data_IF_206130150852
#
_entry.id   IF_206130150852
#
_cell.length_a   1.000
_cell.length_b   1.000
_cell.length_c   1.000
_cell.angle_alpha   90.00
_cell.angle_beta   90.00
_cell.angle_gamma   90.00
#
_symmetry.space_group_name_H-M   'P 1'
#
loop_
_entity.id
_entity.type
_entity.pdbx_description
1 polymer ?
#
# COMPACT_ATOMS: atom_id res chain seq x y z
N UNK A 1 -45.58 -4.65 15.14
CA UNK A 1 -45.30 -4.57 16.67
C UNK A 1 -44.82 -5.28 17.27
N UNK A 2 -43.65 -5.17 18.33
CA UNK A 2 -41.85 -5.98 17.95
C UNK A 2 -40.93 -5.52 17.01
N UNK A 3 -40.31 -4.32 16.86
CA UNK A 3 -39.86 -4.08 18.61
C UNK A 3 -38.59 -4.78 19.76
N UNK A 4 -37.56 -5.86 18.47
CA UNK A 4 -36.60 -6.30 19.27
C UNK A 4 -35.26 -5.91 18.20
N UNK A 5 -34.16 -5.21 18.85
CA UNK A 5 -33.29 -5.35 19.08
C UNK A 5 -32.36 -5.42 17.88
N UNK A 6 -32.81 -4.04 17.00
CA UNK A 6 -31.50 -3.11 15.97
C UNK A 6 -30.95 -2.22 17.42
N UNK A 7 -29.84 -2.34 18.04
CA UNK A 7 -29.15 -1.17 18.79
C UNK A 7 -29.02 0.24 18.28
N UNK A 8 -30.06 0.78 18.26
CA UNK A 8 -29.71 2.28 18.37
C UNK A 8 -27.93 2.43 19.15
N UNK A 9 -27.09 2.62 18.81
CA UNK A 9 -26.22 3.50 19.49
C UNK A 9 -26.85 4.76 19.84
N UNK A 10 -26.59 5.29 21.31
CA UNK A 10 -27.02 6.62 21.74
C UNK A 10 -26.38 8.08 20.33
N UNK A 11 -27.24 8.53 20.16
CA UNK A 11 -27.04 9.66 18.76
C UNK A 11 -25.58 10.09 18.67
N UNK A 12 -25.02 10.65 19.58
CA UNK A 12 -23.42 11.04 20.04
C UNK A 12 -22.63 9.73 19.92
N UNK A 13 -23.12 8.64 19.82
CA UNK A 13 -21.94 7.64 19.58
C UNK A 13 -21.74 7.07 17.86
N UNK A 14 -22.90 7.15 17.54
CA UNK A 14 -23.32 7.30 16.23
C UNK A 14 -22.59 8.31 15.23
N UNK A 15 -22.83 9.52 15.64
CA UNK A 15 -21.72 10.96 15.25
C UNK A 15 -20.50 10.53 15.50
N UNK A 16 -19.90 9.99 16.51
CA UNK A 16 -18.38 9.78 16.75
C UNK A 16 -17.92 8.89 15.92
N UNK A 17 -18.62 7.46 15.61
CA UNK A 17 -18.22 7.29 14.78
C UNK A 17 -17.92 6.89 13.48
N UNK A 18 -19.27 7.80 13.24
CA UNK A 18 -19.17 8.36 11.44
C UNK A 18 -18.21 9.15 10.93
N UNK A 19 -17.71 10.64 11.95
CA UNK A 19 -16.64 11.19 12.37
C UNK A 19 -15.57 10.78 12.10
N UNK A 20 -15.00 9.74 13.07
CA UNK A 20 -13.93 8.64 13.21
C UNK A 20 -13.76 8.26 11.69
N UNK A 21 -14.62 7.68 11.09
CA UNK A 21 -14.58 6.70 9.77
C UNK A 21 -13.83 7.86 8.55
N UNK A 22 -15.00 8.92 8.39
CA UNK A 22 -14.19 9.64 7.32
C UNK A 22 -13.12 10.29 7.40
N UNK A 23 -13.08 10.95 9.03
CA UNK A 23 -11.22 10.71 9.13
C UNK A 23 -10.51 10.08 8.91
N UNK A 24 -10.39 8.76 8.93
CA UNK A 24 -9.33 7.79 8.56
C UNK A 24 -9.71 7.91 6.92
N UNK A 25 -10.57 7.94 6.11
CA UNK A 25 -10.97 7.77 4.70
C UNK A 25 -10.41 9.63 4.29
N UNK A 26 -10.30 10.26 5.21
CA UNK A 26 -9.74 11.08 4.74
C UNK A 26 -8.14 11.44 4.26
N UNK A 27 -7.45 11.09 5.35
CA UNK A 27 -6.30 10.60 6.29
C UNK A 27 -5.36 9.81 4.87
N UNK A 28 -6.15 8.60 4.50
CA UNK A 28 -5.67 7.76 3.61
C UNK A 28 -5.61 8.64 1.82
N UNK A 29 -7.17 9.54 1.75
CA UNK A 29 -6.78 10.14 0.71
C UNK A 29 -5.45 11.32 0.56
N UNK A 30 -5.41 11.65 1.90
CA UNK A 30 -4.34 12.55 1.77
C UNK A 30 -2.86 12.00 1.60
N UNK A 31 -2.96 10.67 2.43
CA UNK A 31 -1.84 9.65 1.90
C UNK A 31 -1.30 9.53 0.22
N UNK A 32 -2.62 9.77 -0.37
CA UNK A 32 -2.50 9.52 -2.05
C UNK A 32 -1.19 10.71 -2.34
N UNK A 33 -1.72 11.77 -1.77
CA UNK A 33 -1.16 12.42 -2.45
C UNK A 33 0.67 13.28 -1.85
N UNK A 34 0.69 12.44 -0.37
CA UNK A 34 2.38 12.84 0.12
C UNK A 34 2.57 11.46 -0.77
N UNK A 35 2.89 10.29 -0.83
CA UNK A 35 2.77 9.59 -1.89
C UNK A 35 3.62 10.08 -2.91
N UNK A 36 2.65 10.77 -3.68
CA UNK A 36 2.98 11.13 -5.25
C UNK A 36 3.86 12.01 -4.99
N UNK A 37 4.16 13.31 -3.86
CA UNK A 37 5.06 14.06 -3.92
C UNK A 37 6.49 13.71 -3.85
N UNK A 38 6.91 12.38 -2.72
CA UNK A 38 7.64 11.32 -2.66
C UNK A 38 8.04 11.19 -3.67
N UNK A 39 7.23 10.03 -4.43
CA UNK A 39 7.32 9.25 -5.80
C UNK A 39 7.96 10.41 -6.95
N UNK A 40 7.21 11.42 -6.93
CA UNK A 40 7.38 12.76 -7.62
C UNK A 40 9.20 12.96 -7.93
N UNK A 41 9.53 13.02 -6.58
CA UNK A 41 10.86 13.65 -6.28
C UNK A 41 11.86 12.51 -6.80
N UNK A 42 11.50 11.21 -5.46
CA UNK A 42 12.55 10.03 -6.45
C UNK A 42 12.81 10.20 -8.19
N UNK A 43 11.55 9.64 -9.09
CA UNK A 43 11.22 9.69 -9.85
C UNK A 43 12.49 10.78 -11.10
N UNK A 44 12.28 12.15 -10.17
CA UNK A 44 13.41 13.19 -11.02
C UNK A 44 14.75 12.83 -10.60
N UNK A 45 15.46 11.91 -9.47
CA UNK A 45 16.28 11.53 -9.30
C UNK A 45 16.75 10.57 -9.68
N UNK A 46 16.44 8.97 -10.32
CA UNK A 46 16.12 8.54 -11.27
C UNK A 46 15.99 8.42 -12.57
N UNK A 47 15.48 8.94 -12.74
CA UNK A 47 14.96 8.94 -14.81
C UNK A 47 15.14 10.31 -14.88
N UNK A 48 16.75 10.88 -14.97
CA UNK A 48 17.09 11.83 -15.92
C UNK A 48 16.97 11.91 -17.10
N UNK A 49 16.70 11.23 -18.17
CA UNK A 49 16.46 11.15 -19.41
C UNK A 49 14.97 11.43 -20.03
N UNK A 50 14.22 11.65 -18.49
CA UNK A 50 12.50 11.41 -18.98
C UNK A 50 11.86 10.18 -18.69
N UNK A 51 10.83 10.31 -18.06
CA UNK A 51 9.74 9.00 -17.78
C UNK A 51 9.05 8.44 -19.23
N UNK A 52 9.49 7.44 -19.54
CA UNK A 52 9.08 6.56 -20.49
C UNK A 52 7.31 6.18 -20.19
N UNK A 53 6.27 5.87 -20.70
CA UNK A 53 5.24 5.54 -20.65
C UNK A 53 5.17 4.04 -20.25
N UNK A 54 6.42 3.46 -20.29
CA UNK A 54 5.78 1.98 -19.60
C UNK A 54 6.34 2.06 -18.01
N UNK A 55 7.16 3.08 -18.01
CA UNK A 55 7.97 3.04 -16.32
C UNK A 55 7.18 3.85 -15.56
N UNK A 56 5.66 4.36 -15.97
CA UNK A 56 5.13 5.76 -15.07
C UNK A 56 5.09 4.40 -13.95
N UNK A 57 4.28 4.06 -14.03
CA UNK A 57 3.61 2.37 -12.43
C UNK A 57 4.80 2.64 -11.84
N UNK A 58 6.24 2.55 -12.23
CA UNK A 58 7.30 2.09 -11.47
C UNK A 58 7.41 3.02 -10.69
N UNK A 59 7.54 4.11 -11.09
CA UNK A 59 7.80 5.15 -11.12
C UNK A 59 6.66 6.11 -10.08
N UNK A 60 6.03 5.41 -10.12
CA UNK A 60 4.80 6.28 -8.96
C UNK A 60 3.89 4.77 -8.28
N UNK A 61 4.81 3.90 -8.20
CA UNK A 61 3.71 2.65 -7.61
C UNK A 61 3.24 2.67 -6.82
N UNK A 62 3.53 3.27 -4.94
CA UNK A 62 2.78 3.54 -4.04
C UNK A 62 1.94 4.51 -3.87
N UNK A 63 1.87 5.23 -5.14
CA UNK A 63 0.67 6.76 -5.51
C UNK A 63 -0.37 5.99 -6.13
N UNK A 64 -0.12 4.90 -6.88
CA UNK A 64 -0.86 4.27 -7.70
C UNK A 64 -1.57 3.26 -6.88
N UNK A 65 -1.11 2.09 -6.43
CA UNK A 65 -1.53 1.07 -5.17
C UNK A 65 -2.49 2.39 -4.18
N UNK A 66 -1.96 3.01 -3.60
CA UNK A 66 -2.81 3.77 -2.02
C UNK A 66 -3.70 4.15 -2.83
N UNK A 67 -3.81 5.07 -3.96
CA UNK A 67 -4.88 5.50 -5.03
C UNK A 67 -6.34 4.96 -5.21
N UNK A 68 -5.74 3.45 -5.85
CA UNK A 68 -6.82 2.36 -6.04
C UNK A 68 -7.33 1.51 -5.19
N UNK A 69 -6.60 1.37 -4.07
CA UNK A 69 -7.12 1.19 -2.41
C UNK A 69 -8.62 1.87 -2.04
N UNK A 70 -7.83 3.59 -2.18
CA UNK A 70 -8.78 4.23 -1.41
C UNK A 70 -10.31 4.81 -2.53
N UNK A 71 -10.10 4.16 -3.93
CA UNK A 71 -10.97 4.47 -5.07
C UNK A 71 -11.80 2.91 -4.89
N UNK A 72 -11.39 1.79 -3.83
CA UNK A 72 -12.13 0.42 -3.90
C UNK A 72 -12.98 0.96 -2.39
N UNK A 73 -12.20 1.38 -1.68
CA UNK A 73 -12.92 1.70 0.08
C UNK A 73 -14.04 2.94 -0.33
N UNK A 74 -14.15 3.31 -1.24
CA UNK A 74 -14.72 4.48 -1.43
C UNK A 74 -16.20 3.95 -2.51
N UNK A 75 -16.07 2.56 -3.20
CA UNK A 75 -16.99 2.21 -3.94
C UNK A 75 -17.85 1.13 -2.75
N UNK A 76 -16.78 0.74 -2.06
CA UNK A 76 -17.54 -0.52 -0.93
C UNK A 76 -18.42 0.63 -0.14
N UNK A 77 -17.92 2.08 0.26
CA UNK A 77 -19.07 2.65 1.23
C UNK A 77 -20.14 2.65 0.23
N UNK A 78 -19.77 3.40 -0.88
CA UNK A 78 -20.92 3.80 -1.69
C UNK A 78 -21.92 2.30 -1.77
N UNK A 79 -21.47 1.25 -2.22
CA UNK A 79 -22.42 0.33 -1.89
C UNK A 79 -23.20 -0.63 -0.84
N UNK A 80 -22.50 -0.36 0.14
CA UNK A 80 -22.74 -0.64 1.50
C UNK A 80 -23.37 0.43 2.44
N UNK A 81 -23.38 1.62 2.39
CA UNK A 81 -23.81 2.79 3.03
C UNK A 81 -24.44 3.74 2.64
N UNK A 82 -24.36 4.41 1.35
CA UNK A 82 -24.59 5.52 0.21
C UNK A 82 -26.26 5.29 -0.21
N UNK A 83 -25.75 4.22 -1.42
CA UNK A 83 -26.93 3.78 -2.16
C UNK A 83 -27.68 2.69 -1.89
N UNK A 84 -28.89 3.09 -1.74
CA UNK A 84 -29.79 2.22 -1.69
C UNK A 84 -29.95 0.88 -2.45
N UNK A 85 -30.18 0.12 -2.53
CA UNK A 85 -29.67 -1.50 -3.26
C UNK A 85 -31.06 -1.61 -4.66
N UNK A 86 -32.17 -0.49 -4.60
CA UNK A 86 -32.62 -0.56 -5.62
C UNK A 86 -32.02 0.74 -6.40
N UNK A 87 -31.03 1.09 -6.79
CA UNK A 87 -30.61 2.46 -7.21
C UNK A 87 -29.32 1.70 -7.82
N UNK A 88 -29.00 0.73 -6.91
CA UNK A 88 -27.58 -0.32 -7.60
C UNK A 88 -28.03 -1.10 -8.81
N UNK A 89 -28.46 0.05 -9.97
CA UNK A 89 -28.87 -1.23 -11.13
C UNK A 89 -28.45 -0.23 -12.70
N UNK A 90 -28.32 -1.10 -13.69
CA UNK A 90 -28.01 -1.05 -14.79
C UNK A 90 -26.67 -0.09 -15.28
N UNK A 91 -26.54 0.95 -15.65
CA UNK A 91 -25.22 1.95 -15.64
C UNK A 91 -24.49 1.64 -13.99
N UNK A 92 -25.22 2.07 -13.16
CA UNK A 92 -24.58 2.05 -11.89
C UNK A 92 -23.62 0.95 -11.22
N UNK A 93 -24.30 -0.31 -11.52
CA UNK A 93 -23.60 -1.18 -10.92
C UNK A 93 -22.57 -1.41 -12.19
N UNK A 94 -22.48 -1.94 -13.64
CA UNK A 94 -21.56 -1.55 -14.41
C UNK A 94 -20.28 -0.10 -13.76
N UNK A 95 -21.29 0.18 -13.66
CA UNK A 95 -19.40 1.81 -13.46
C UNK A 95 -18.95 1.11 -12.00
N UNK A 96 -19.84 0.73 -10.67
CA UNK A 96 -18.97 0.66 -9.61
C UNK A 96 -18.02 -0.43 -9.74
N UNK A 97 -18.98 -1.91 -10.44
CA UNK A 97 -18.30 -2.89 -11.07
C UNK A 97 -16.68 -2.75 -11.59
N UNK A 98 -16.84 -1.63 -13.17
CA UNK A 98 -15.57 -1.32 -13.65
C UNK A 98 -15.03 -0.70 -12.95
N UNK A 99 -15.02 0.31 -12.33
CA UNK A 99 -13.85 0.99 -11.35
C UNK A 99 -13.26 0.08 -10.59
N UNK A 100 -14.07 -1.10 -9.60
CA UNK A 100 -13.40 -2.35 -8.75
C UNK A 100 -12.55 -2.93 -9.32
N UNK A 101 -13.10 -3.34 -10.67
CA UNK A 101 -11.74 -4.08 -11.77
C UNK A 101 -10.93 -3.46 -12.00
N UNK A 102 -10.73 -2.25 -12.44
CA UNK A 102 -9.61 -1.33 -12.49
C UNK A 102 -8.41 -1.06 -11.04
N UNK A 103 -9.46 -0.85 -9.99
CA UNK A 103 -8.94 -0.91 -8.96
C UNK A 103 -8.04 -2.41 -8.76
N UNK A 104 -8.36 -2.96 -8.97
CA UNK A 104 -7.90 -4.82 -8.26
C UNK A 104 -7.05 -5.01 -9.29
N UNK A 105 -7.10 -4.93 -10.38
CA UNK A 105 -5.86 -4.45 -11.61
C UNK A 105 -4.28 -4.16 -11.40
N UNK A 106 -4.56 -2.48 -10.68
CA UNK A 106 -3.59 -1.46 -10.19
C UNK A 106 -3.14 -2.38 -9.52
N UNK A 107 -3.61 -2.88 -7.98
CA UNK A 107 -3.65 -3.30 -7.02
C UNK A 107 -2.42 -4.41 -7.36
N UNK A 108 -3.08 -5.37 -7.72
CA UNK A 108 -2.21 -6.21 -8.65
C UNK A 108 -0.50 -6.18 -9.34
N UNK A 109 -0.86 -4.67 -9.91
CA UNK A 109 -0.29 -4.80 -10.70
C UNK A 109 1.01 -4.32 -9.96
N UNK A 110 0.97 -3.12 -8.51
CA UNK A 110 1.44 -2.70 -7.71
C UNK A 110 2.46 -3.47 -7.07
N UNK A 111 1.67 -4.84 -7.02
CA UNK A 111 2.31 -6.08 -6.02
C UNK A 111 3.55 -6.61 -7.16
N UNK A 112 3.21 -6.39 -8.40
CA UNK A 112 4.50 -6.67 -9.10
C UNK A 112 5.30 -5.89 -9.61
N UNK A 113 4.86 -4.32 -8.97
CA UNK A 113 6.53 -3.18 -9.23
C UNK A 113 6.76 -3.49 -7.91
N UNK A 114 6.85 -3.64 -6.57
CA UNK A 114 7.46 -4.10 -5.58
C UNK A 114 8.37 -5.25 -5.41
N UNK A 115 7.84 -6.25 -6.60
CA UNK A 115 8.60 -7.47 -6.47
C UNK A 115 9.72 -7.04 -8.01
N UNK A 116 9.38 -6.02 -8.77
CA UNK A 116 10.47 -5.69 -9.49
C UNK A 116 11.66 -4.73 -9.31
N UNK A 117 11.17 -4.06 -7.95
CA UNK A 117 11.93 -2.65 -7.68
C UNK A 117 12.73 -3.55 -6.58
N UNK A 118 12.23 -5.11 -5.97
CA UNK A 118 13.06 -5.68 -5.26
C UNK A 118 14.35 -6.56 -5.93
N UNK A 119 13.67 -7.04 -7.21
CA UNK A 119 14.81 -7.20 -7.82
C UNK A 119 15.44 -6.72 -8.82
N UNK A 120 15.08 -4.78 -8.97
CA UNK A 120 16.39 -4.35 -9.85
C UNK A 120 17.29 -3.65 -8.50
N UNK A 121 17.23 -3.90 -7.06
CA UNK A 121 17.95 -3.66 -5.67
C UNK A 121 19.05 -4.52 -6.05
N UNK A 122 18.77 -5.89 -6.96
CA UNK A 122 19.77 -6.69 -6.66
C UNK A 122 21.08 -6.17 -7.93
N UNK A 123 20.78 -5.37 -8.75
CA UNK A 123 21.66 -4.92 -9.64
C UNK A 123 22.86 -4.13 -9.43
N UNK A 124 23.26 -4.21 -8.41
CA UNK A 124 24.48 -3.40 -7.83
C UNK A 124 25.84 -3.50 -8.20
N UNK A 125 26.40 -2.56 -9.08
CA UNK A 125 27.86 -2.75 -9.33
C UNK A 125 28.78 -1.55 -8.56
N UNK A 126 30.17 -2.03 -8.54
CA UNK A 126 30.94 -1.73 -7.72
C UNK A 126 31.28 -0.12 -8.55
N UNK A 127 31.93 0.90 -7.95
CA UNK A 127 32.48 1.80 -8.29
C UNK A 127 33.55 2.03 -8.17
N UNK A 128 34.65 2.50 -8.57
CA UNK A 128 36.32 2.63 -9.01
C UNK A 128 36.60 4.19 -8.40
N UNK A 129 35.70 5.32 -8.81
CA UNK A 129 35.92 6.43 -9.26
C UNK A 129 35.83 7.33 -7.43
N UNK A 130 36.19 7.86 -6.67
CA UNK A 130 35.76 8.51 -5.25
C UNK A 130 34.46 9.33 -5.62
N UNK A 131 33.94 9.23 -4.83
CA UNK A 131 32.62 10.17 -4.35
C UNK A 131 32.88 11.97 -4.92
N UNK A 132 34.12 12.30 -4.68
CA UNK A 132 34.17 13.46 -4.61
C UNK A 132 34.56 14.11 -6.22
N UNK A 133 35.49 12.94 -6.88
CA UNK A 133 35.69 13.10 -8.34
C UNK A 133 34.31 13.10 -9.33
N UNK A 134 33.27 11.85 -8.64
CA UNK A 134 31.84 11.87 -9.54
C UNK A 134 30.90 13.31 -8.99
N UNK A 135 31.56 13.60 -8.19
CA UNK A 135 30.68 14.85 -7.02
C UNK A 135 31.05 16.08 -8.61
N UNK A 136 32.34 16.37 -9.13
CA UNK A 136 32.87 17.10 -9.67
C UNK A 136 32.68 17.14 -11.16
N UNK A 137 31.89 15.61 -11.71
CA UNK A 137 31.91 15.36 -12.90
C UNK A 137 30.06 15.90 -12.77
N UNK A 138 29.50 16.15 -12.01
CA UNK A 138 27.91 16.18 -11.32
C UNK A 138 26.83 15.43 -12.42
N UNK A 139 25.41 15.34 -11.74
CA UNK A 139 24.92 14.75 -12.79
C UNK A 139 24.54 13.13 -11.96
N UNK A 140 24.83 13.30 -10.55
CA UNK A 140 24.86 11.75 -9.64
C UNK A 140 24.70 12.36 -8.32
N UNK A 141 23.92 11.12 -8.11
CA UNK A 141 22.91 11.58 -6.78
C UNK A 141 23.18 10.35 -5.50
N UNK A 142 22.99 11.04 -4.95
CA UNK A 142 23.22 9.72 -3.21
C UNK A 142 21.89 9.51 -2.68
N UNK A 143 21.87 8.30 -2.82
CA UNK A 143 20.79 7.41 -1.97
C UNK A 143 21.15 7.44 -0.56
N UNK A 144 20.31 7.87 0.45
CA UNK A 144 19.92 8.41 1.66
C UNK A 144 19.28 7.28 2.52
N UNK A 145 18.25 7.30 1.59
CA UNK A 145 17.01 6.01 2.04
C UNK A 145 16.11 5.50 0.85
N UNK A 146 14.98 5.04 0.97
CA UNK A 146 14.42 4.03 0.57
C UNK A 146 13.85 5.44 -0.33
N UNK A 147 13.68 5.63 -1.63
CA UNK A 147 13.00 6.69 -2.49
C UNK A 147 13.52 8.01 -1.95
N UNK A 148 14.45 8.30 -1.07
CA UNK A 148 15.16 9.38 -0.98
C UNK A 148 16.82 9.80 -1.44
N UNK A 149 16.65 10.58 -2.26
CA UNK A 149 18.47 11.22 -3.02
C UNK A 149 18.41 12.13 -2.63
N UNK A 150 19.94 12.74 -2.71
CA UNK A 150 20.06 13.96 -2.67
C UNK A 150 21.28 14.02 -3.33
N UNK A 151 21.38 15.37 -4.04
CA UNK A 151 23.01 15.68 -4.89
C UNK A 151 23.82 15.62 -4.24
N UNK A 152 24.82 14.70 -5.07
CA UNK A 152 26.24 14.53 -4.89
C UNK A 152 26.82 15.79 -4.75
N UNK A 153 27.40 16.44 -4.13
CA UNK A 153 28.11 17.83 -4.48
C UNK A 153 29.51 17.71 -2.87
N UNK A 154 30.11 18.93 -3.76
CA UNK A 154 31.27 19.04 -2.87
C UNK A 154 31.27 18.92 -1.36
N UNK A 155 29.87 19.59 -0.52
CA UNK A 155 29.53 19.73 0.83
C UNK A 155 29.32 18.00 1.18
N UNK A 156 29.10 16.83 0.78
CA UNK A 156 28.57 15.82 0.92
C UNK A 156 29.49 14.49 0.84
N UNK A 157 30.35 14.83 -0.21
CA UNK A 157 31.40 13.97 -1.37
C UNK A 157 32.40 13.61 0.17
N UNK A 158 32.71 14.29 0.70
CA UNK A 158 33.90 14.06 1.51
C UNK A 158 33.74 13.42 3.15
N UNK A 159 32.46 13.41 3.28
CA UNK A 159 31.72 12.78 4.44
C UNK A 159 31.95 10.97 3.70
N UNK A 160 31.80 10.56 2.66
CA UNK A 160 31.85 9.17 1.90
C UNK A 160 33.25 8.82 1.77
N UNK A 161 34.26 9.90 2.08
CA UNK A 161 35.63 9.10 1.59
C UNK A 161 36.31 7.86 2.32
N UNK A 162 36.69 7.10 1.23
CA UNK A 162 37.32 5.70 1.42
C UNK A 162 36.21 4.73 1.55
N UNK A 163 35.09 4.83 1.97
CA UNK A 163 33.72 3.71 1.56
C UNK A 163 33.43 3.43 0.57
N UNK A 164 33.05 2.14 0.12
CA UNK A 164 33.11 1.45 -1.03
C UNK A 164 31.40 1.50 -1.59
N UNK A 165 31.65 2.46 -2.84
CA UNK A 165 30.05 3.09 -3.31
C UNK A 165 30.03 1.77 -4.28
N UNK A 166 28.51 1.82 -4.24
CA UNK A 166 27.52 1.29 -5.18
C UNK A 166 26.71 1.52 -6.09
N UNK A 167 26.90 1.75 -7.41
CA UNK A 167 25.84 2.23 -8.26
C UNK A 167 24.47 1.22 -8.76
N UNK A 168 23.10 1.50 -8.58
CA UNK A 168 22.08 0.98 -9.22
C UNK A 168 22.02 0.93 -10.58
N UNK A 169 22.48 -0.54 -11.03
CA UNK A 169 22.12 -1.00 -12.25
C UNK A 169 22.79 0.36 -13.35
N UNK A 170 22.56 1.13 -14.37
CA UNK A 170 22.64 2.33 -15.12
C UNK A 170 22.10 3.62 -14.84
N UNK A 171 21.98 3.72 -13.50
CA UNK A 171 21.14 5.10 -12.95
C UNK A 171 22.44 5.87 -12.36
N UNK A 172 22.27 6.97 -12.58
CA UNK A 172 23.28 7.61 -11.91
C UNK A 172 23.61 7.89 -10.27
N UNK A 173 22.79 7.32 -9.73
CA UNK A 173 22.66 6.82 -8.18
C UNK A 173 23.74 6.01 -7.61
N UNK A 174 24.38 6.52 -6.38
CA UNK A 174 25.42 6.24 -5.33
C UNK A 174 24.76 5.75 -4.44
N UNK A 175 25.25 4.55 -3.45
CA UNK A 175 25.42 4.24 -2.05
C UNK A 175 26.00 3.66 -1.40
N UNK A 176 25.98 3.48 -0.09
CA UNK A 176 26.98 2.33 0.67
C UNK A 176 26.46 1.36 0.71
N UNK A 177 27.06 -0.15 1.14
CA UNK A 177 26.63 -1.36 1.34
C UNK A 177 25.69 -1.45 1.91
N UNK A 178 26.11 -0.33 2.98
CA UNK A 178 24.79 -0.89 4.34
C UNK A 178 23.43 -0.44 3.93
N UNK A 179 23.46 1.46 3.52
CA UNK A 179 22.59 2.10 2.78
C UNK A 179 21.84 0.89 1.98
N UNK A 180 22.33 0.58 1.16
CA UNK A 180 21.68 -0.64 -0.34
C UNK A 180 21.20 -1.58 0.83
N UNK A 181 22.18 -2.36 1.90
CA UNK A 181 21.31 -3.40 2.46
C UNK A 181 20.01 -3.26 3.08
N UNK A 182 19.81 -2.07 3.31
CA UNK A 182 18.91 -1.17 4.50
C UNK A 182 17.47 -1.46 3.55
N UNK A 183 17.71 -0.78 2.35
CA UNK A 183 16.55 -0.62 1.20
C UNK A 183 16.10 -1.75 0.62
N UNK A 184 16.96 -2.73 0.98
CA UNK A 184 16.52 -3.87 0.73
C UNK A 184 15.80 -4.73 1.32
N UNK A 185 15.63 -4.45 3.00
CA UNK A 185 14.96 -5.28 3.73
C UNK A 185 13.67 -4.44 3.54
N UNK A 186 13.75 -2.98 3.32
CA UNK A 186 12.37 -2.04 3.21
C UNK A 186 11.69 -2.90 1.93
N UNK A 187 12.49 -2.86 0.94
CA UNK A 187 11.63 -3.58 -0.01
C UNK A 187 11.09 -4.84 -0.37
N UNK A 188 11.12 -6.15 0.73
CA UNK A 188 11.00 -7.07 0.93
C UNK A 188 10.33 -6.77 1.95
N UNK A 189 9.99 -6.05 2.47
CA UNK A 189 8.64 -5.18 3.38
C UNK A 189 7.45 -4.57 2.88
N UNK A 190 7.33 -3.89 1.36
CA UNK A 190 6.81 -3.72 0.33
C UNK A 190 6.04 -5.02 -0.28
N UNK A 191 7.27 -5.93 -0.84
CA UNK A 191 6.62 -6.86 -1.24
C UNK A 191 5.80 -8.07 -0.18
N UNK A 192 6.36 -8.36 0.85
CA UNK A 192 5.32 -8.91 2.03
C UNK A 192 4.01 -8.07 2.26
N UNK A 193 3.99 -6.85 2.37
CA UNK A 193 2.77 -5.81 2.81
C UNK A 193 1.46 -6.10 1.86
N UNK A 194 1.93 -5.97 0.36
CA UNK A 194 1.39 -5.97 -0.60
C UNK A 194 0.28 -6.86 -1.13
N UNK A 195 1.44 -8.60 -0.70
CA UNK A 195 1.08 -9.80 -1.13
C UNK A 195 0.18 -10.15 0.48
N UNK A 196 0.24 -10.02 1.13
CA UNK A 196 -0.60 -10.42 2.77
C UNK A 196 -1.89 -9.71 2.14
N UNK A 197 -1.89 -8.29 1.63
CA UNK A 197 -3.26 -7.39 1.70
C UNK A 197 -3.98 -8.08 0.39
N UNK A 198 -3.14 -8.33 -0.59
CA UNK A 198 -3.95 -9.34 -2.18
C UNK A 198 -4.51 -11.16 -1.38
N UNK A 199 -3.77 -11.57 -0.30
CA UNK A 199 -3.99 -12.77 0.60
C UNK A 199 -5.49 -12.36 1.20
N UNK A 200 -5.48 -11.14 1.99
CA UNK A 200 -6.79 -11.03 2.83
C UNK A 200 -7.93 -10.95 1.89
N UNK A 201 -7.86 -9.89 0.66
CA UNK A 201 -8.68 -9.62 0.12
C UNK A 201 -9.24 -10.92 -0.69
N UNK A 202 -8.41 -11.93 -1.34
CA UNK A 202 -8.34 -13.04 -2.13
C UNK A 202 -9.33 -14.20 -1.13
N UNK A 203 -8.72 -14.24 0.39
CA UNK A 203 -9.70 -14.82 1.19
C UNK A 203 -11.10 -14.08 1.64
N UNK A 204 -11.33 -13.10 1.74
CA UNK A 204 -12.69 -12.30 1.98
C UNK A 204 -13.35 -12.59 0.73
N UNK A 205 -13.22 -12.54 -0.56
CA UNK A 205 -13.48 -12.49 -1.90
C UNK A 205 -14.03 -13.98 -1.77
N UNK A 206 -13.39 -15.05 -1.30
CA UNK A 206 -13.24 -16.68 -1.78
C UNK A 206 -14.60 -17.07 -0.48
N UNK A 207 -14.45 -16.18 0.82
CA UNK A 207 -15.75 -16.16 2.45
C UNK A 207 -17.01 -15.99 1.46
N UNK A 208 -16.94 -14.74 0.83
CA UNK A 208 -18.62 -14.48 -0.15
C UNK A 208 -19.11 -14.90 -1.28
N UNK A 209 -18.20 -15.35 -1.47
CA UNK A 209 -18.35 -16.42 -2.74
C UNK A 209 -19.16 -17.85 -2.58
N UNK A 210 -18.44 -18.20 -1.16
CA UNK A 210 -18.60 -19.35 -0.51
C UNK A 210 -20.35 -19.54 0.22
N UNK A 211 -20.48 -18.48 0.34
CA UNK A 211 -21.68 -17.76 1.37
C UNK A 211 -23.03 -18.07 0.38
N UNK A 212 -22.66 -17.21 -0.54
CA UNK A 212 -23.44 -16.83 -1.60
C UNK A 212 -24.45 -18.33 -2.36
N UNK A 213 -23.28 -19.45 -2.44
CA UNK A 213 -23.87 -20.64 -2.59
C UNK A 213 -24.22 -21.79 -1.42
N UNK A 214 -23.91 -21.08 -0.45
CA UNK A 214 -24.27 -21.61 1.42
C UNK A 214 -23.38 -22.90 1.25
N UNK A 215 -22.33 -22.64 1.17
CA UNK A 215 -21.62 -24.05 1.16
C UNK A 215 -20.21 -23.63 2.23
N UNK A 216 -20.78 -22.42 3.04
CA UNK A 216 -19.67 -22.07 4.02
C UNK A 216 -19.42 -22.86 5.13
N UNK A 217 -19.17 -23.61 5.10
CA UNK A 217 -18.65 -25.09 6.24
C UNK A 217 -18.11 -24.01 7.28
N UNK A 218 -18.32 -24.35 8.83
CA UNK A 218 -17.70 -24.13 9.47
C UNK A 218 -15.84 -24.04 10.01
N UNK A 219 -15.41 -25.62 9.53
CA UNK A 219 -14.08 -25.78 9.73
C UNK A 219 -13.74 -24.70 8.35
N UNK A 220 -14.20 -24.06 7.27
CA UNK A 220 -13.60 -23.48 6.68
C UNK A 220 -13.34 -21.93 6.83
N UNK A 221 -14.67 -21.65 7.84
CA UNK A 221 -14.36 -20.29 8.09
C UNK A 221 -13.32 -20.16 9.61
N UNK A 222 -13.08 -21.26 10.28
CA UNK A 222 -11.94 -21.52 11.19
C UNK A 222 -10.77 -21.13 10.61
N UNK A 223 -10.51 -22.13 9.55
CA UNK A 223 -9.48 -21.88 9.11
C UNK A 223 -8.88 -20.83 8.29
N UNK A 224 -10.02 -20.10 7.53
CA UNK A 224 -9.51 -18.76 7.32
C UNK A 224 -9.53 -17.77 8.40
N UNK A 225 -10.41 -17.85 9.25
CA UNK A 225 -9.55 -17.08 10.61
C UNK A 225 -8.13 -17.05 10.90
N UNK A 226 -7.60 -18.50 10.95
CA UNK A 226 -6.74 -18.44 11.21
C UNK A 226 -5.82 -17.84 10.85
N UNK A 227 -5.82 -17.74 9.24
CA UNK A 227 -4.84 -17.81 7.96
C UNK A 227 -5.05 -15.83 8.09
N UNK A 228 -6.31 -15.69 8.04
CA UNK A 228 -6.27 -13.63 8.27
C UNK A 228 -5.63 -13.43 9.26
N UNK A 229 -5.48 -14.21 10.87
CA UNK A 229 -5.00 -13.66 11.95
C UNK A 229 -3.50 -13.71 11.83
N UNK A 230 -2.78 -14.78 11.21
CA UNK A 230 -1.28 -14.76 10.73
C UNK A 230 -0.78 -13.53 9.95
N UNK A 231 -2.11 -13.44 8.96
CA UNK A 231 -2.01 -12.26 7.64
C UNK A 231 -1.67 -10.90 8.34
N UNK A 232 -2.69 -10.58 8.89
CA UNK A 232 -2.77 -9.33 9.75
C UNK A 232 -1.90 -9.07 10.73
N UNK A 233 -1.62 -10.20 11.37
CA UNK A 233 -0.13 -10.11 12.70
C UNK A 233 1.34 -10.18 11.45
N UNK A 234 1.27 -10.38 10.33
CA UNK A 234 2.50 -9.92 9.46
C UNK A 234 2.49 -8.44 9.02
N UNK A 235 1.76 -8.30 8.63
CA UNK A 235 1.27 -6.82 8.47
C UNK A 235 1.46 -5.89 9.61
N UNK A 236 1.04 -5.87 10.43
CA UNK A 236 1.86 -5.39 11.86
C UNK A 236 2.78 -5.20 11.83
N UNK A 237 3.58 -6.45 11.91
CA UNK A 237 5.39 -6.32 11.99
C UNK A 237 5.82 -5.87 10.41
N UNK A 238 5.19 -5.70 9.73
CA UNK A 238 5.42 -4.68 8.61
C UNK A 238 5.24 -3.21 8.96
N UNK A 239 4.08 -2.87 9.70
CA UNK A 239 3.93 -1.66 10.30
C UNK A 239 4.76 -0.83 11.01
N UNK A 240 5.18 -1.89 12.17
CA UNK A 240 6.29 -1.79 13.11
C UNK A 240 7.76 -1.30 11.94
N UNK A 241 8.08 -2.46 11.61
CA UNK A 241 9.65 -2.53 10.45
C UNK A 241 9.06 -0.97 10.04
N UNK A 242 8.35 -0.99 9.21
CA UNK A 242 8.45 1.16 8.75
C UNK A 242 8.49 2.12 9.61
N UNK A 243 8.09 1.79 10.74
CA UNK A 243 8.20 3.06 11.93
C UNK A 243 9.82 2.96 12.65
N UNK A 244 10.45 2.25 12.41
CA UNK A 244 11.71 2.05 12.80
C UNK A 244 12.96 2.52 12.16
N UNK A 245 12.22 1.68 10.77
CA UNK A 245 13.52 1.43 9.29
C UNK A 245 13.14 2.04 8.38
N UNK A 246 12.46 2.67 7.80
CA UNK A 246 11.25 3.11 6.78
C UNK A 246 11.05 4.87 7.28
N UNK A 247 10.18 5.22 6.12
CA UNK A 247 9.23 6.98 6.37
C UNK A 247 8.31 6.51 7.59
N UNK A 248 8.22 8.02 8.44
CA UNK A 248 6.82 7.46 9.41
C UNK A 248 5.53 7.74 8.02
N UNK A 249 5.68 7.94 6.50
CA UNK A 249 4.14 7.66 5.98
C UNK A 249 3.95 6.64 5.36
N UNK A 250 4.95 5.23 5.51
CA UNK A 250 4.49 4.17 5.02
C UNK A 250 3.68 3.68 6.76
N UNK A 251 4.72 3.24 7.47
CA UNK A 251 4.14 3.47 8.75
C UNK A 251 2.65 3.71 9.41
N UNK A 252 2.19 4.95 8.90
CA UNK A 252 0.87 5.73 9.09
C UNK A 252 0.32 5.50 8.20
N UNK A 253 0.31 5.10 7.01
CA UNK A 253 -0.67 4.44 5.93
C UNK A 253 -0.80 2.73 6.19
N UNK A 254 0.09 2.04 6.86
CA UNK A 254 -0.19 0.84 6.91
C UNK A 254 -0.67 0.89 8.32
N UNK A 255 -0.46 1.34 9.22
CA UNK A 255 -1.99 1.97 10.12
C UNK A 255 -3.27 2.22 10.26
N UNK A 256 -3.22 3.03 9.38
CA UNK A 256 -4.72 3.23 8.75
C UNK A 256 -5.55 2.41 8.24
N UNK A 257 -5.03 1.58 7.28
CA UNK A 257 -5.47 0.37 6.71
C UNK A 257 -5.42 -0.65 7.50
N UNK A 258 -4.60 -0.86 8.47
CA UNK A 258 -5.21 -1.92 9.57
C UNK A 258 -6.64 -1.81 10.04
N UNK A 259 -6.83 -0.12 10.47
CA UNK A 259 -8.09 0.27 10.96
C UNK A 259 -8.98 0.39 9.98
N UNK A 260 -9.08 0.36 8.80
CA UNK A 260 -10.06 0.84 7.81
C UNK A 260 -10.49 -0.63 7.58
N UNK A 261 -9.70 -1.94 7.16
CA UNK A 261 -10.08 -3.27 7.05
C UNK A 261 -10.62 -4.00 8.36
N UNK A 262 -10.05 -3.45 9.44
CA UNK A 262 -10.77 -4.03 11.15
C UNK A 262 -12.45 -3.94 10.58
N UNK A 263 -12.86 -2.34 10.28
CA UNK A 263 -14.59 -1.74 9.89
C UNK A 263 -14.67 -2.34 9.21
N UNK A 264 -14.29 -2.70 7.98
CA UNK A 264 -14.99 -3.40 6.38
C UNK A 264 -14.89 -5.00 7.52
N UNK A 265 -14.47 -5.83 7.61
CA UNK A 265 -14.25 -7.13 8.16
C UNK A 265 -15.20 -7.31 9.23
N UNK A 266 -15.83 -6.30 10.11
CA UNK A 266 -16.51 -6.24 11.17
C UNK A 266 -17.89 -6.07 10.48
N UNK A 267 -18.21 -5.15 9.59
CA UNK A 267 -19.38 -4.96 8.79
C UNK A 267 -19.66 -6.42 8.19
N UNK A 268 -18.57 -6.89 7.68
CA UNK A 268 -19.03 -8.49 6.66
C UNK A 268 -19.04 -9.67 7.60
N UNK A 269 -18.81 -9.20 8.98
CA UNK A 269 -18.97 -10.29 10.02
C UNK A 269 -20.44 -10.09 10.33
N UNK A 270 -21.05 -9.36 10.65
CA UNK A 270 -22.90 -8.82 10.60
C UNK A 270 -23.51 -9.54 9.63
N UNK A 271 -22.85 -9.30 8.65
CA UNK A 271 -23.82 -9.26 7.33
C UNK A 271 -23.59 -11.32 7.10
N UNK A 272 -22.52 -11.81 7.88
CA UNK A 272 -22.31 -13.32 8.05
C UNK A 272 -23.48 -13.80 8.67
N UNK A 273 -23.52 -13.23 10.01
CA UNK A 273 -24.81 -13.79 11.12
C UNK A 273 -26.23 -13.19 10.86
N UNK A 274 -25.91 -12.29 10.15
CA UNK A 274 -27.89 -12.44 9.76
C UNK A 274 -27.86 -13.21 8.17
N UNK A 275 -27.27 -13.50 7.37
CA UNK A 275 -27.56 -14.56 6.19
C UNK A 275 -27.43 -15.87 6.64
N UNK A 276 -26.86 -16.20 7.68
CA UNK A 276 -26.89 -18.03 8.22
C UNK A 276 -28.18 -18.08 9.52
N UNK A 277 -28.72 -16.66 9.91
CA UNK A 277 -30.18 -17.27 10.63
C UNK A 277 -31.17 -16.93 9.80
N UNK A 278 -31.46 -16.66 8.90
CA UNK A 278 -32.40 -16.99 7.71
C UNK A 278 -32.00 -18.35 6.98
#
# INVERSE_FOLDING_TARGET
MSELAAGRLPDNRYLLFRVFKYTVYLLLTYNVYAFFVENHAAAGAVFSDGLQWGRVIEAYNDSIDTLAWVLLLLVFELETFVLDDRLIRGWVKWSLNAVSTVCYLFITYSCYGYIAEMVHLTDLSPVVETACELAAQGGWQLVVGQDDYVPLAAGNCASLGGTPLLRLADAAVLGSAATWSAIKWLAWTDVINASAWLLVVAILAFEVWLQLRQKLSERVMRWSQIVKGSLYFTLFLCAIYWGVSGSFLDFWDAFLWLVAFFFIEMNLFQWQAETRGE
#
